data_IF_861586436117
#
_entry.id   IF_861586436117
#
_cell.length_a   1.000
_cell.length_b   1.000
_cell.length_c   1.000
_cell.angle_alpha   90.00
_cell.angle_beta   90.00
_cell.angle_gamma   90.00
#
_symmetry.space_group_name_H-M   'P 1'
#
loop_
_entity.id
_entity.type
_entity.pdbx_description
1 polymer ?
#
# COMPACT_ATOMS: atom_id res chain seq x y z
N UNK A 1 12.45 -49.89 -47.86
CA UNK A 1 11.66 -48.80 -48.52
C UNK A 1 10.26 -48.92 -48.21
N UNK A 2 10.13 -47.99 -47.39
CA UNK A 2 10.39 -47.10 -46.27
C UNK A 2 10.11 -46.58 -45.40
N UNK A 3 10.46 -46.65 -44.14
CA UNK A 3 9.95 -46.53 -42.66
C UNK A 3 9.49 -45.33 -42.52
N UNK A 4 8.38 -44.63 -42.15
CA UNK A 4 8.04 -43.66 -41.22
C UNK A 4 7.16 -43.38 -40.40
N UNK A 5 8.34 -43.61 -39.14
CA UNK A 5 8.12 -43.72 -37.45
C UNK A 5 7.26 -42.32 -37.39
N UNK A 6 6.13 -42.37 -36.57
CA UNK A 6 5.65 -41.29 -35.95
C UNK A 6 6.31 -41.00 -34.79
N UNK A 7 7.00 -39.71 -34.60
CA UNK A 7 7.81 -39.08 -33.28
C UNK A 7 6.48 -38.09 -32.59
N UNK A 8 7.02 -39.11 -31.97
CA UNK A 8 5.47 -38.01 -30.73
C UNK A 8 6.63 -37.24 -30.03
N UNK A 9 6.18 -35.79 -30.81
CA UNK A 9 6.90 -34.64 -30.02
C UNK A 9 5.94 -34.16 -28.92
N UNK A 10 7.17 -34.14 -27.55
CA UNK A 10 5.68 -33.68 -26.32
C UNK A 10 6.05 -32.14 -26.50
N UNK A 11 4.86 -31.96 -26.61
CA UNK A 11 5.02 -29.83 -26.26
C UNK A 11 5.38 -29.91 -24.79
N UNK A 12 6.26 -29.25 -24.72
CA UNK A 12 7.10 -28.36 -23.63
C UNK A 12 6.32 -27.12 -23.88
N UNK A 13 5.15 -27.15 -23.32
CA UNK A 13 4.24 -26.02 -22.88
C UNK A 13 4.94 -25.21 -22.23
N UNK A 14 5.87 -24.26 -22.74
CA UNK A 14 6.85 -23.15 -21.80
C UNK A 14 5.19 -22.28 -20.89
N UNK A 15 5.79 -22.17 -19.52
CA UNK A 15 4.71 -21.86 -18.51
C UNK A 15 4.40 -20.08 -18.93
N UNK A 16 3.23 -19.58 -19.22
CA UNK A 16 2.92 -18.50 -19.92
C UNK A 16 3.43 -17.11 -18.08
N UNK A 17 4.14 -16.43 -18.82
CA UNK A 17 4.24 -15.16 -17.82
C UNK A 17 3.54 -14.96 -16.92
N UNK A 18 2.17 -15.06 -17.33
CA UNK A 18 0.79 -15.14 -16.12
C UNK A 18 1.15 -16.22 -14.54
N UNK A 19 1.50 -17.84 -15.59
CA UNK A 19 1.61 -18.24 -14.11
C UNK A 19 2.99 -18.53 -13.49
N UNK A 20 3.79 -17.78 -13.91
CA UNK A 20 5.57 -17.79 -13.05
C UNK A 20 5.13 -16.26 -12.02
N UNK A 21 4.27 -15.76 -12.39
CA UNK A 21 4.19 -14.61 -11.30
C UNK A 21 3.12 -14.83 -10.54
N UNK A 22 2.11 -15.39 -10.70
CA UNK A 22 1.35 -16.34 -9.54
C UNK A 22 2.16 -16.92 -8.44
N UNK A 23 3.35 -17.48 -8.98
CA UNK A 23 3.77 -18.51 -8.08
C UNK A 23 4.22 -17.19 -7.41
N UNK A 24 5.55 -16.72 -7.78
CA UNK A 24 6.30 -15.87 -7.46
C UNK A 24 5.48 -15.09 -6.39
N UNK A 25 4.56 -14.88 -6.24
CA UNK A 25 3.48 -14.12 -5.58
C UNK A 25 2.85 -14.95 -4.45
N UNK A 26 2.56 -16.21 -4.61
CA UNK A 26 1.97 -16.84 -3.09
C UNK A 26 3.45 -16.53 -2.48
N UNK A 27 4.81 -17.41 -2.96
CA UNK A 27 5.38 -17.89 -2.44
C UNK A 27 5.93 -16.32 -1.43
N UNK A 28 5.94 -15.37 -1.84
CA UNK A 28 6.11 -14.17 -1.24
C UNK A 28 4.94 -13.82 -0.16
N UNK A 29 4.02 -13.85 -0.21
CA UNK A 29 2.92 -13.88 0.51
C UNK A 29 3.08 -14.64 1.99
N UNK A 30 3.47 -15.75 1.37
CA UNK A 30 3.76 -16.56 2.29
C UNK A 30 5.04 -16.02 2.98
N UNK A 31 5.95 -15.68 2.71
CA UNK A 31 6.99 -15.48 3.20
C UNK A 31 7.10 -14.36 4.23
N UNK A 32 6.05 -12.96 3.53
CA UNK A 32 5.56 -12.16 4.23
C UNK A 32 4.98 -12.52 5.56
N UNK A 33 3.94 -13.29 5.56
CA UNK A 33 2.58 -13.73 6.08
C UNK A 33 3.63 -13.56 7.52
N UNK A 34 5.03 -14.66 7.47
CA UNK A 34 5.73 -15.12 8.30
C UNK A 34 6.55 -13.91 9.37
N UNK A 35 6.55 -12.62 9.14
CA UNK A 35 6.84 -11.60 9.23
C UNK A 35 6.02 -10.60 9.78
N UNK A 36 4.41 -10.85 10.23
CA UNK A 36 3.42 -10.12 10.88
C UNK A 36 3.25 -10.44 12.02
N UNK A 37 3.53 -9.21 12.86
CA UNK A 37 3.58 -9.47 14.32
C UNK A 37 2.14 -9.13 14.54
N UNK A 38 1.29 -10.04 15.17
CA UNK A 38 -0.06 -9.65 15.53
C UNK A 38 -0.59 -8.90 16.39
N UNK A 39 0.57 -9.07 17.49
CA UNK A 39 0.41 -8.53 18.71
C UNK A 39 0.95 -6.92 18.85
N UNK A 40 0.11 -6.16 19.82
CA UNK A 40 0.86 -4.82 20.24
C UNK A 40 2.01 -4.70 20.55
N UNK A 41 3.44 -4.54 19.79
CA UNK A 41 4.57 -4.09 20.66
C UNK A 41 4.75 -2.43 20.15
N UNK A 42 4.28 -1.69 20.87
CA UNK A 42 4.25 -0.31 20.88
C UNK A 42 4.61 0.28 22.03
N UNK A 43 5.69 1.08 22.23
CA UNK A 43 6.31 1.72 23.43
C UNK A 43 5.42 3.01 23.53
N UNK A 44 4.62 3.82 22.97
CA UNK A 44 3.82 4.79 23.15
C UNK A 44 2.40 4.35 23.33
N UNK A 45 1.34 5.11 24.09
CA UNK A 45 0.22 4.93 24.88
C UNK A 45 -0.43 6.16 23.88
N UNK A 46 -1.78 5.88 24.42
CA UNK A 46 -2.72 6.84 23.72
C UNK A 46 -3.01 7.79 24.71
N UNK A 47 -3.37 9.28 24.46
CA UNK A 47 -3.37 10.03 25.49
C UNK A 47 -4.47 10.12 26.40
N UNK A 48 -4.74 9.35 27.00
CA UNK A 48 -6.20 8.96 27.59
C UNK A 48 -6.28 10.12 28.92
N UNK A 49 -7.12 10.47 28.82
CA UNK A 49 -7.69 11.96 29.96
C UNK A 49 -7.98 10.99 31.07
N UNK A 50 -7.02 11.07 32.24
CA UNK A 50 -7.51 11.43 33.64
C UNK A 50 -5.96 10.24 34.22
N UNK A 51 -5.47 9.51 33.52
CA UNK A 51 -3.79 8.97 34.84
C UNK A 51 -3.08 9.66 34.80
N UNK A 52 -2.49 10.23 36.06
CA UNK A 52 -1.29 11.26 36.33
C UNK A 52 -0.37 9.89 35.77
N UNK A 53 0.61 11.18 34.96
CA UNK A 53 1.63 10.89 34.55
C UNK A 53 2.51 10.80 35.35
N UNK A 54 3.26 9.78 35.97
CA UNK A 54 4.23 9.77 36.90
C UNK A 54 5.79 9.39 35.66
N UNK A 55 5.39 9.49 34.26
CA UNK A 55 6.54 8.65 33.38
C UNK A 55 6.61 9.95 32.27
N UNK A 56 7.62 9.72 31.92
CA UNK A 56 7.59 10.44 30.53
C UNK A 56 7.59 8.85 29.23
N UNK A 57 6.05 8.96 29.12
CA UNK A 57 5.45 8.01 28.17
C UNK A 57 5.28 8.63 26.88
N UNK A 58 6.22 8.14 25.66
CA UNK A 58 5.93 8.35 24.25
C UNK A 58 4.42 8.30 24.12
N UNK A 59 3.79 9.34 23.88
CA UNK A 59 1.97 9.50 23.27
C UNK A 59 2.04 9.64 21.62
N UNK A 60 1.01 8.56 21.11
CA UNK A 60 0.75 8.55 19.88
C UNK A 60 0.26 9.87 19.55
N UNK A 61 0.96 10.94 18.84
CA UNK A 61 0.92 12.08 17.76
C UNK A 61 0.50 12.18 16.49
N UNK A 62 1.17 11.52 16.08
CA UNK A 62 0.88 11.36 14.27
C UNK A 62 0.17 10.20 14.10
N UNK A 63 -1.20 9.66 13.01
CA UNK A 63 -1.39 8.77 12.49
C UNK A 63 -1.06 9.35 10.70
N UNK A 64 -0.70 8.43 10.25
CA UNK A 64 -0.86 8.02 8.94
C UNK A 64 -1.91 7.72 7.55
N UNK A 65 -2.64 8.37 6.82
CA UNK A 65 -3.60 7.64 6.27
C UNK A 65 -3.13 7.26 5.06
N UNK A 66 -3.47 6.32 4.54
CA UNK A 66 -2.58 5.88 2.87
C UNK A 66 -4.32 5.62 2.45
N UNK A 67 -4.22 5.73 1.16
CA UNK A 67 -5.16 5.02 0.06
C UNK A 67 -4.71 5.29 -1.15
N UNK A 68 -5.36 4.51 -2.28
CA UNK A 68 -4.78 4.37 -3.44
C UNK A 68 -6.06 4.20 -4.37
N UNK A 69 -6.47 5.22 -5.35
CA UNK A 69 -7.69 5.05 -6.58
C UNK A 69 -6.91 5.12 -7.59
N UNK A 70 -7.92 4.36 -8.59
CA UNK A 70 -7.50 3.78 -9.93
C UNK A 70 -8.55 4.61 -10.58
N UNK A 71 -7.84 4.90 -11.63
CA UNK A 71 -8.68 6.41 -12.80
C UNK A 71 -9.60 5.72 -13.85
N UNK A 72 -10.71 6.15 -14.06
CA UNK A 72 -11.71 5.44 -14.33
C UNK A 72 -11.87 5.37 -16.44
N UNK A 73 -10.96 6.27 -16.39
CA UNK A 73 -10.63 6.57 -17.91
C UNK A 73 -9.35 6.10 -18.04
N UNK A 74 -7.95 5.85 -17.49
CA UNK A 74 -7.24 4.55 -17.63
C UNK A 74 -7.12 3.64 -16.64
N UNK A 75 -7.34 2.00 -16.80
CA UNK A 75 -7.04 1.32 -15.41
C UNK A 75 -5.73 1.44 -15.14
N UNK A 76 -5.00 1.56 -16.07
CA UNK A 76 -3.40 1.39 -16.13
C UNK A 76 -2.51 2.75 -15.29
N UNK A 77 -3.65 3.48 -14.91
CA UNK A 77 -3.29 4.27 -13.75
C UNK A 77 -3.72 4.36 -12.69
N UNK A 78 -3.02 4.78 -12.06
CA UNK A 78 -3.74 5.30 -10.44
C UNK A 78 -2.68 6.03 -9.20
N UNK A 79 -3.76 6.62 -8.25
CA UNK A 79 -3.06 7.61 -7.33
C UNK A 79 -2.86 7.36 -6.21
N UNK A 80 -1.91 7.33 -5.70
CA UNK A 80 -1.95 6.84 -4.21
C UNK A 80 -1.96 7.98 -3.31
N UNK A 81 -1.81 8.35 -1.92
CA UNK A 81 -2.04 9.11 -0.80
C UNK A 81 -1.51 8.81 0.29
N UNK A 82 -1.03 9.52 0.80
CA UNK A 82 -0.34 9.54 1.98
C UNK A 82 -0.88 11.15 2.43
N UNK A 83 -1.51 11.18 3.78
CA UNK A 83 -2.12 11.95 4.78
C UNK A 83 -1.09 11.84 6.13
N UNK A 84 -0.80 13.03 6.56
CA UNK A 84 -0.92 12.52 8.36
C UNK A 84 -1.53 13.56 9.30
N UNK A 85 -2.14 12.96 10.03
CA UNK A 85 -3.36 13.83 11.25
C UNK A 85 -2.22 13.52 12.29
N UNK A 86 -2.44 15.13 13.32
CA UNK A 86 -2.34 15.04 14.39
C UNK A 86 -3.43 14.88 15.68
N UNK A 87 -3.02 14.14 16.11
CA UNK A 87 -3.96 13.07 17.12
C UNK A 87 -4.73 14.18 18.07
N UNK A 88 -3.50 15.07 18.36
CA UNK A 88 -3.94 16.54 19.29
C UNK A 88 -5.02 17.59 18.89
N UNK A 89 -4.70 17.71 17.76
CA UNK A 89 -5.70 19.08 17.17
C UNK A 89 -6.69 17.97 16.12
N UNK A 90 -6.75 17.17 15.92
CA UNK A 90 -7.30 16.80 14.45
C UNK A 90 -7.05 17.21 13.34
N UNK A 91 -5.72 18.05 12.94
CA UNK A 91 -5.65 18.40 11.65
C UNK A 91 -4.85 17.80 11.07
N UNK A 92 -4.70 17.84 9.80
CA UNK A 92 -3.94 17.14 8.35
C UNK A 92 -2.78 18.16 8.73
N UNK A 93 -1.79 17.71 9.02
CA UNK A 93 -0.26 18.03 8.92
C UNK A 93 0.54 17.80 7.70
N UNK A 94 0.29 16.95 7.14
CA UNK A 94 1.22 16.44 6.26
C UNK A 94 0.20 15.55 5.12
N UNK A 95 0.37 16.16 3.71
CA UNK A 95 -0.12 15.42 2.60
C UNK A 95 0.79 15.52 1.23
N UNK A 96 0.54 13.84 1.13
CA UNK A 96 1.53 13.93 -0.25
C UNK A 96 1.00 12.80 -1.30
N UNK A 97 0.68 12.82 -2.27
CA UNK A 97 0.51 11.82 -3.58
C UNK A 97 1.39 11.81 -4.95
N UNK A 98 1.08 10.53 -5.00
CA UNK A 98 1.81 9.84 -6.68
C UNK A 98 1.02 9.23 -7.80
N UNK A 99 0.86 9.77 -8.86
CA UNK A 99 0.19 9.33 -9.59
C UNK A 99 1.38 8.57 -10.47
N UNK A 100 0.71 7.26 -11.13
CA UNK A 100 1.82 6.03 -10.96
C UNK A 100 0.64 5.31 -12.36
N UNK A 101 1.92 5.03 -13.17
CA UNK A 101 1.57 3.70 -14.71
C UNK A 101 1.83 2.51 -13.67
N UNK A 102 0.68 1.55 -13.52
CA UNK A 102 0.43 0.40 -13.08
C UNK A 102 1.22 -0.61 -14.35
N UNK A 103 1.61 -1.42 -14.34
CA UNK A 103 2.43 -2.29 -14.88
C UNK A 103 2.17 -4.08 -14.65
N UNK A 104 1.59 -4.04 -13.20
CA UNK A 104 1.18 -5.08 -12.48
C UNK A 104 -0.27 -5.44 -12.74
N UNK A 105 -0.57 -6.31 -13.68
CA UNK A 105 -2.29 -6.99 -13.67
C UNK A 105 -3.11 -6.92 -12.85
N UNK A 106 -4.40 -6.77 -12.19
CA UNK A 106 -5.37 -6.67 -11.62
C UNK A 106 -5.43 -8.63 -11.19
N UNK A 107 -5.14 -8.76 -10.42
CA UNK A 107 -5.34 -10.41 -10.03
C UNK A 107 -6.35 -10.68 -8.55
N UNK A 108 -7.20 -11.00 -8.29
CA UNK A 108 -7.75 -11.31 -6.99
C UNK A 108 -7.10 -11.97 -5.92
N UNK A 109 -6.86 -11.11 -4.91
CA UNK A 109 -6.40 -11.88 -3.79
C UNK A 109 -4.77 -11.29 -3.94
N UNK A 110 -3.77 -10.35 -4.76
CA UNK A 110 -2.80 -9.79 -5.11
C UNK A 110 -3.01 -8.68 -5.34
N UNK A 111 -3.86 -7.98 -4.71
CA UNK A 111 -3.64 -6.60 -5.21
C UNK A 111 -2.66 -5.71 -4.46
N UNK A 112 -2.04 -6.16 -3.35
CA UNK A 112 -1.22 -5.68 -2.61
C UNK A 112 0.32 -5.51 -3.20
N UNK A 113 0.43 -6.25 -4.68
CA UNK A 113 1.70 -6.01 -5.18
C UNK A 113 0.90 -4.67 -6.40
N UNK A 114 0.24 -4.50 -6.70
CA UNK A 114 -0.05 -3.25 -7.52
C UNK A 114 0.14 -1.83 -6.44
N UNK A 115 -0.27 -2.13 -5.01
CA UNK A 115 -0.44 -0.72 -3.87
C UNK A 115 0.73 -0.49 -3.25
N UNK A 116 1.42 -1.41 -2.78
CA UNK A 116 2.36 -1.28 -1.75
C UNK A 116 4.04 -0.98 -2.63
N UNK A 117 4.06 -1.12 -3.73
CA UNK A 117 5.18 -0.27 -4.08
C UNK A 117 4.46 1.52 -4.15
N UNK A 118 3.64 1.56 -4.38
CA UNK A 118 3.17 3.19 -4.84
C UNK A 118 3.03 3.62 -3.38
N UNK A 119 2.69 3.25 -2.41
CA UNK A 119 2.66 3.40 -0.66
C UNK A 119 3.94 3.33 -0.57
N UNK A 120 4.71 2.51 -0.10
CA UNK A 120 6.27 2.84 -0.25
C UNK A 120 7.05 3.75 -0.39
N UNK A 121 7.02 4.43 -2.09
CA UNK A 121 7.54 5.60 -2.51
C UNK A 121 7.08 6.79 -1.77
N UNK A 122 6.10 6.88 -1.27
CA UNK A 122 5.84 7.99 -0.66
C UNK A 122 5.76 8.33 1.06
N UNK A 123 5.87 7.27 1.80
CA UNK A 123 6.68 6.69 2.60
C UNK A 123 8.27 7.24 2.63
N UNK A 124 8.94 6.73 1.74
CA UNK A 124 10.01 6.67 1.26
C UNK A 124 10.62 7.86 1.24
N UNK A 125 9.96 9.03 0.44
CA UNK A 125 10.09 10.27 0.39
C UNK A 125 10.21 11.11 1.33
N UNK A 126 8.71 10.83 2.36
CA UNK A 126 8.95 11.54 3.88
C UNK A 126 9.85 11.45 4.24
N UNK A 127 10.29 10.05 4.98
CA UNK A 127 11.39 9.81 5.31
C UNK A 127 12.76 10.50 4.90
N UNK A 128 13.29 10.47 3.17
CA UNK A 128 14.15 11.29 2.86
C UNK A 128 14.34 12.53 3.43
N UNK A 129 12.87 13.38 2.93
CA UNK A 129 13.00 14.56 3.75
C UNK A 129 13.40 15.02 4.80
N UNK A 130 13.52 13.69 5.93
CA UNK A 130 13.61 13.88 7.43
C UNK A 130 12.42 14.75 8.11
N UNK A 131 11.64 14.30 7.43
CA UNK A 131 9.79 14.86 8.03
C UNK A 131 9.58 14.65 9.33
N UNK A 132 9.97 15.52 10.53
CA UNK A 132 9.52 15.68 11.77
C UNK A 132 8.08 15.23 12.21
N UNK A 133 7.03 15.27 11.25
CA UNK A 133 6.07 14.75 11.72
C UNK A 133 5.55 12.97 10.66
N UNK A 134 6.59 12.29 10.84
CA UNK A 134 6.65 11.15 10.12
C UNK A 134 5.75 9.87 11.10
N UNK A 135 4.42 9.26 10.38
CA UNK A 135 3.48 8.68 11.15
C UNK A 135 4.10 7.36 12.38
N UNK A 136 3.37 7.02 13.29
CA UNK A 136 3.71 6.07 14.04
C UNK A 136 2.98 4.99 13.66
N UNK A 137 2.01 5.46 13.27
CA UNK A 137 0.95 4.20 12.60
C UNK A 137 0.35 4.34 11.21
N UNK A 138 -0.04 3.57 10.33
CA UNK A 138 -0.65 4.27 9.48
C UNK A 138 -2.16 2.88 9.49
N UNK A 139 -2.90 3.51 8.99
CA UNK A 139 -4.41 3.24 8.75
C UNK A 139 -4.40 3.51 6.85
N UNK A 140 -5.32 2.18 6.39
CA UNK A 140 -5.86 2.34 5.41
C UNK A 140 -7.24 3.51 5.10
N UNK A 141 -7.23 4.23 4.57
CA UNK A 141 -8.39 4.93 4.28
C UNK A 141 -9.64 4.47 3.68
N UNK A 142 -10.24 3.95 4.45
CA UNK A 142 -11.24 3.65 4.05
C UNK A 142 -12.17 4.57 3.32
N UNK A 143 -13.11 4.62 1.84
CA UNK A 143 -13.70 5.67 1.28
C UNK A 143 -14.15 7.36 1.81
N UNK A 144 -14.56 6.91 3.14
CA UNK A 144 -15.08 8.35 2.92
C UNK A 144 -14.03 9.72 2.86
N UNK A 145 -12.58 9.43 2.39
CA UNK A 145 -11.94 10.54 2.50
C UNK A 145 -11.84 10.55 0.67
N UNK A 146 -13.04 9.65 -0.56
CA UNK A 146 -12.56 10.33 -1.76
C UNK A 146 -13.66 11.28 -2.00
N UNK A 147 -14.42 12.35 -1.11
CA UNK A 147 -15.34 13.84 -1.44
C UNK A 147 -13.89 14.90 -0.53
N UNK A 148 -13.18 14.61 -0.07
CA UNK A 148 -12.29 15.52 0.49
C UNK A 148 -11.38 15.33 -0.55
N UNK A 149 -10.87 14.60 -0.61
CA UNK A 149 -9.57 14.16 -1.89
C UNK A 149 -9.92 15.20 -3.35
N UNK A 150 -11.06 14.50 -3.86
CA UNK A 150 -11.61 15.07 -4.84
C UNK A 150 -11.77 16.80 -4.98
N UNK A 151 -12.55 16.95 -3.56
CA UNK A 151 -12.40 18.55 -3.64
C UNK A 151 -11.47 19.42 -3.71
N UNK A 152 -9.94 18.95 -2.81
CA UNK A 152 -8.89 19.31 -2.69
C UNK A 152 -8.02 19.54 -3.72
N UNK A 153 -8.33 18.27 -4.52
CA UNK A 153 -7.40 17.95 -6.33
C UNK A 153 -7.95 18.45 -7.33
N UNK A 154 -9.58 19.29 -6.75
CA UNK A 154 -10.43 20.15 -7.82
C UNK A 154 -10.44 19.22 -9.15
N UNK A 155 -10.70 17.99 -8.70
CA UNK A 155 -11.30 16.55 -10.08
C UNK A 155 -12.24 16.57 -10.41
N UNK A 156 -12.97 17.67 -10.50
CA UNK A 156 -14.70 17.82 -10.55
C UNK A 156 -15.08 17.08 -11.86
N UNK A 157 -14.54 16.71 -12.55
CA UNK A 157 -14.31 16.03 -14.09
C UNK A 157 -13.83 14.76 -14.38
N UNK A 158 -13.97 14.19 -14.07
CA UNK A 158 -13.63 12.83 -14.12
C UNK A 158 -14.29 11.87 -13.81
#
# INVERSE_FOLDING_TARGET
MEEQSHEQGSIETSPSSSSVDHKTWIETQDFLKKKLIAEDDFTWRLAVTGRSMEKEEEVLKYVGGVDISYSKEDPSMACGILVVLDLQTLQVVYEDFSIVTLHVPYLPGFLAFREAPVLLELLEKMKTNANPLYPQVLAWLVTLAFWQIYLLLGLEKM
#
